data_IF_462453040661
#
_entry.id   IF_462453040661
#
_cell.length_a   1.000
_cell.length_b   1.000
_cell.length_c   1.000
_cell.angle_alpha   90.00
_cell.angle_beta   90.00
_cell.angle_gamma   90.00
#
_symmetry.space_group_name_H-M   'P 1'
#
loop_
_entity.id
_entity.type
_entity.pdbx_description
1 polymer ?
#
# COMPACT_ATOMS: atom_id res chain seq x y z
N UNK A 1 16.32 0.13 -29.92
CA UNK A 1 15.38 -0.69 -30.60
C UNK A 1 14.17 -0.46 -29.64
N UNK A 2 13.29 -0.77 -29.71
CA UNK A 2 11.74 -0.60 -29.30
C UNK A 2 11.38 -1.58 -28.29
N UNK A 3 11.77 -1.24 -27.36
CA UNK A 3 11.64 -2.10 -25.78
C UNK A 3 10.15 -2.36 -25.17
N UNK A 4 8.89 -3.32 -25.52
CA UNK A 4 8.51 -2.84 -24.72
C UNK A 4 8.46 -3.32 -23.05
N UNK A 5 8.28 -1.88 -22.08
CA UNK A 5 7.61 -1.89 -21.01
C UNK A 5 6.43 -2.18 -20.72
N UNK A 6 6.00 -3.21 -19.75
CA UNK A 6 4.33 -3.84 -19.35
C UNK A 6 4.49 -3.11 -17.91
N UNK A 7 3.79 -2.19 -17.66
CA UNK A 7 3.85 -1.80 -15.89
C UNK A 7 2.57 -3.12 -15.41
N UNK A 8 2.42 -3.27 -14.53
CA UNK A 8 0.98 -4.22 -13.93
C UNK A 8 0.88 -3.80 -12.46
N UNK A 9 0.03 -4.08 -12.06
CA UNK A 9 -1.36 -3.60 -10.80
C UNK A 9 -1.27 -2.32 -10.79
N UNK A 10 -0.68 -1.77 -9.88
CA UNK A 10 -0.80 -0.64 -9.50
C UNK A 10 -0.15 0.94 -10.73
N UNK A 11 0.73 0.45 -10.89
CA UNK A 11 2.41 1.13 -11.28
C UNK A 11 1.65 1.51 -12.59
N UNK A 12 0.64 0.75 -13.62
CA UNK A 12 -0.02 1.82 -14.25
C UNK A 12 -0.45 3.19 -14.42
N UNK A 13 -1.08 2.92 -12.92
CA UNK A 13 -1.78 4.55 -12.79
C UNK A 13 -1.16 5.42 -12.39
N UNK A 14 0.58 5.12 -11.96
CA UNK A 14 1.62 6.04 -11.71
C UNK A 14 2.14 6.49 -13.49
N UNK A 15 1.59 5.80 -14.67
CA UNK A 15 2.21 6.22 -15.68
C UNK A 15 0.63 6.64 -16.84
N UNK A 16 -0.35 7.70 -15.76
CA UNK A 16 -1.39 7.99 -16.77
C UNK A 16 -2.01 7.05 -17.31
N UNK A 17 -2.18 5.97 -16.58
CA UNK A 17 -3.01 4.21 -16.76
C UNK A 17 -2.21 3.93 -17.79
N UNK A 18 -1.05 3.99 -18.78
CA UNK A 18 -0.73 3.34 -19.74
C UNK A 18 0.02 1.85 -19.09
N UNK A 19 -0.36 0.86 -19.39
CA UNK A 19 0.17 -0.73 -18.69
C UNK A 19 1.23 -1.07 -19.89
N UNK A 20 1.07 -0.36 -20.78
CA UNK A 20 2.13 -0.97 -21.96
C UNK A 20 3.21 0.27 -22.44
N UNK A 21 4.65 0.48 -22.30
CA UNK A 21 5.14 1.30 -22.64
C UNK A 21 6.29 1.16 -23.94
N UNK A 22 6.47 1.98 -25.04
CA UNK A 22 7.62 1.66 -26.08
C UNK A 22 8.32 2.97 -25.81
N UNK A 23 9.82 2.54 -25.49
CA UNK A 23 10.81 3.07 -25.17
C UNK A 23 11.90 2.22 -26.07
N UNK A 24 12.60 3.55 -26.79
CA UNK A 24 13.72 3.46 -27.77
C UNK A 24 14.96 3.44 -26.85
N UNK A 25 15.45 2.21 -26.87
CA UNK A 25 16.69 2.33 -26.24
C UNK A 25 18.00 0.79 -26.39
N UNK A 26 18.85 0.92 -26.57
CA UNK A 26 20.09 -0.32 -26.16
C UNK A 26 20.18 -0.85 -25.50
N UNK A 27 19.70 -0.89 -24.48
CA UNK A 27 19.66 -2.03 -23.09
C UNK A 27 18.33 -1.87 -22.31
N UNK A 28 18.27 -3.15 -21.35
CA UNK A 28 17.24 -3.03 -20.52
C UNK A 28 17.34 -1.39 -19.23
N UNK A 29 18.61 -1.78 -19.01
CA UNK A 29 18.87 -0.46 -18.16
C UNK A 29 18.33 0.75 -18.54
N UNK A 30 18.78 1.05 -20.00
CA UNK A 30 18.93 2.47 -20.53
C UNK A 30 17.02 2.71 -20.66
N UNK A 31 16.50 1.42 -21.15
CA UNK A 31 15.36 1.61 -21.17
C UNK A 31 14.44 2.48 -19.68
N UNK A 32 15.11 1.76 -19.09
CA UNK A 32 14.24 1.88 -17.56
C UNK A 32 14.66 3.69 -17.43
N UNK A 33 15.92 4.16 -17.23
CA UNK A 33 16.62 5.51 -17.15
C UNK A 33 15.52 6.18 -18.05
N UNK A 34 15.44 6.40 -19.18
CA UNK A 34 14.42 6.72 -20.19
C UNK A 34 13.18 6.59 -19.51
N UNK A 35 12.32 5.48 -19.14
CA UNK A 35 11.45 5.64 -18.39
C UNK A 35 10.70 6.28 -17.40
N UNK A 36 11.39 6.16 -16.39
CA UNK A 36 11.70 7.23 -15.23
C UNK A 36 11.83 8.51 -15.39
N UNK A 37 12.75 9.25 -16.33
CA UNK A 37 12.32 10.56 -16.69
C UNK A 37 11.15 10.97 -17.84
N UNK A 38 10.74 10.28 -18.25
CA UNK A 38 9.06 10.27 -19.23
C UNK A 38 8.23 10.05 -18.10
N UNK A 39 8.43 9.57 -17.11
CA UNK A 39 7.16 9.17 -15.80
C UNK A 39 8.00 9.24 -14.69
N UNK A 40 8.24 10.18 -13.88
CA UNK A 40 9.19 10.84 -12.96
C UNK A 40 8.21 9.73 -11.49
N UNK A 41 7.11 9.76 -11.40
CA UNK A 41 6.28 9.00 -10.66
C UNK A 41 6.20 7.52 -10.62
N UNK A 42 6.92 6.98 -11.61
CA UNK A 42 7.82 5.77 -11.78
C UNK A 42 8.79 5.83 -10.72
N UNK A 43 9.76 5.94 -10.13
CA UNK A 43 10.76 6.83 -9.34
C UNK A 43 10.32 5.60 -7.62
N UNK A 44 9.34 5.71 -7.94
CA UNK A 44 8.83 4.59 -6.34
C UNK A 44 9.65 2.82 -7.33
N UNK A 45 9.41 2.70 -8.36
CA UNK A 45 9.68 1.34 -8.32
C UNK A 45 11.39 0.95 -9.26
N UNK A 46 11.63 2.41 -9.70
CA UNK A 46 13.17 2.33 -10.65
C UNK A 46 14.00 3.25 -10.29
N UNK A 47 15.10 3.32 -9.44
CA UNK A 47 15.66 4.73 -9.17
C UNK A 47 16.07 5.00 -10.66
N UNK A 48 16.39 6.83 -10.37
CA UNK A 48 16.75 7.60 -11.91
C UNK A 48 18.26 7.18 -12.25
N UNK A 49 19.07 5.93 -11.69
CA UNK A 49 20.05 5.27 -12.19
C UNK A 49 19.18 3.82 -13.00
N UNK A 50 18.13 3.63 -13.68
CA UNK A 50 17.55 2.36 -13.91
C UNK A 50 17.62 1.10 -12.88
N UNK A 51 17.94 0.82 -11.54
CA UNK A 51 17.62 0.05 -11.19
C UNK A 51 16.13 -0.30 -9.90
N UNK A 52 15.91 -1.12 -10.15
CA UNK A 52 14.77 -1.50 -9.43
C UNK A 52 15.21 -1.80 -8.19
N UNK A 53 13.56 -0.64 -7.45
CA UNK A 53 13.69 -0.59 -6.05
C UNK A 53 13.27 -1.83 -5.31
N UNK A 54 13.87 -1.73 -3.98
CA UNK A 54 12.53 -2.85 -2.93
C UNK A 54 11.64 -2.90 -2.97
N UNK A 55 11.00 -3.64 -2.97
CA UNK A 55 9.52 -4.05 -3.50
C UNK A 55 9.15 -4.14 -4.56
N UNK A 56 9.74 -4.50 -5.21
CA UNK A 56 9.39 -4.51 -6.99
C UNK A 56 10.23 -5.69 -7.96
N UNK A 57 9.92 -6.38 -8.53
CA UNK A 57 10.54 -7.26 -9.30
C UNK A 57 10.56 -6.80 -10.88
N UNK A 58 11.71 -6.68 -11.66
CA UNK A 58 11.52 -6.68 -12.72
C UNK A 58 12.55 -7.52 -13.74
N UNK A 59 11.18 -8.17 -14.70
CA UNK A 59 11.94 -9.24 -15.57
C UNK A 59 11.93 -8.71 -17.11
N UNK A 60 13.44 -9.09 -17.32
CA UNK A 60 13.98 -8.84 -18.93
C UNK A 60 13.72 -9.94 -19.45
N UNK A 61 12.79 -10.10 -20.27
CA UNK A 61 12.66 -11.35 -21.54
C UNK A 61 12.53 -12.48 -21.08
N UNK A 62 11.43 -12.30 -19.51
CA UNK A 62 11.27 -13.70 -18.79
C UNK A 62 12.07 -14.17 -17.51
N UNK A 63 13.56 -13.04 -17.68
CA UNK A 63 14.65 -13.42 -16.88
C UNK A 63 14.61 -12.35 -15.86
N UNK A 64 15.10 -12.99 -14.27
CA UNK A 64 14.73 -12.16 -13.18
C UNK A 64 16.01 -10.83 -13.66
N UNK A 65 16.23 -9.79 -13.50
CA UNK A 65 17.11 -8.55 -13.59
C UNK A 65 18.31 -8.92 -12.82
N UNK A 66 18.14 -9.73 -11.86
CA UNK A 66 19.27 -9.55 -10.45
C UNK A 66 20.23 -10.39 -11.49
N UNK A 67 19.69 -11.18 -12.30
CA UNK A 67 21.41 -12.43 -12.98
C UNK A 67 21.11 -12.13 -14.29
N UNK A 68 20.91 -10.33 -14.88
CA UNK A 68 20.97 -10.01 -16.22
C UNK A 68 22.26 -8.68 -15.80
N UNK A 69 23.10 -8.76 -17.13
CA UNK A 69 24.38 -7.98 -17.19
C UNK A 69 23.36 -6.32 -18.19
N UNK A 70 24.21 -5.52 -17.20
CA UNK A 70 23.41 -3.66 -17.68
C UNK A 70 23.26 -3.30 -18.92
N UNK A 71 23.73 -3.69 -20.05
CA UNK A 71 23.93 -3.40 -21.07
C UNK A 71 22.76 -4.45 -22.25
N UNK A 72 22.97 -5.75 -21.03
CA UNK A 72 22.25 -6.28 -22.22
C UNK A 72 20.59 -5.88 -23.08
N UNK A 73 20.80 -6.49 -24.41
CA UNK A 73 19.52 -6.36 -25.57
C UNK A 73 18.47 -6.67 -24.40
N UNK A 74 16.95 -6.21 -24.81
CA UNK A 74 15.44 -6.09 -24.45
C UNK A 74 14.95 -6.44 -25.15
N UNK A 75 13.96 -7.39 -25.29
CA UNK A 75 12.65 -7.31 -25.96
C UNK A 75 11.81 -6.44 -25.47
N UNK A 76 11.26 -7.36 -24.15
CA UNK A 76 9.85 -6.83 -23.39
C UNK A 76 10.65 -6.53 -21.66
N UNK A 77 10.56 -5.70 -20.97
CA UNK A 77 10.48 -5.86 -19.40
C UNK A 77 9.16 -5.52 -18.85
N UNK A 78 8.77 -6.29 -18.05
CA UNK A 78 7.96 -6.29 -16.54
C UNK A 78 8.45 -5.77 -15.59
N UNK A 79 7.62 -4.92 -15.29
CA UNK A 79 7.62 -3.87 -13.87
C UNK A 79 6.45 -4.87 -12.87
N UNK A 80 6.65 -5.21 -11.82
CA UNK A 80 5.58 -5.85 -10.84
C UNK A 80 6.20 -5.05 -9.40
N UNK A 81 5.12 -4.91 -8.22
CA UNK A 81 5.15 -5.10 -7.13
C UNK A 81 5.30 -5.90 -7.01
N UNK A 82 5.93 -6.48 -5.79
CA UNK A 82 5.71 -7.53 -5.04
C UNK A 82 4.98 -7.64 -3.68
N UNK A 83 4.11 -8.71 -3.32
CA UNK A 83 3.15 -8.38 -1.80
C UNK A 83 4.64 -8.16 -1.13
N UNK A 84 3.95 -7.07 -0.21
CA UNK A 84 4.75 -6.52 1.24
C UNK A 84 5.67 -6.09 1.09
N UNK A 85 6.28 -5.82 -0.24
CA UNK A 85 7.52 -4.66 -0.72
C UNK A 85 8.56 -5.37 -0.86
N UNK A 86 8.61 -6.84 -0.86
CA UNK A 86 9.96 -7.54 -1.21
C UNK A 86 10.44 -8.53 -0.25
N UNK A 87 11.84 -8.18 0.08
CA UNK A 87 12.58 -8.93 0.97
C UNK A 87 13.04 -8.18 2.36
N UNK A 88 12.82 -6.63 2.15
CA UNK A 88 13.16 -6.02 3.16
C UNK A 88 12.02 -5.85 4.30
N UNK A 89 12.00 -5.78 5.45
CA UNK A 89 11.31 -6.25 6.63
C UNK A 89 11.48 -5.13 7.11
N UNK A 90 10.34 -4.62 7.83
CA UNK A 90 10.68 -3.44 8.61
C UNK A 90 9.56 -3.55 9.97
N UNK A 91 10.55 -4.21 11.20
CA UNK A 91 9.98 -4.54 12.78
C UNK A 91 9.39 -3.08 12.90
N UNK A 92 8.12 -3.53 13.46
CA UNK A 92 7.76 -2.06 14.69
C UNK A 92 7.97 -2.68 16.10
N UNK A 93 7.94 -1.76 16.75
CA UNK A 93 7.89 -2.02 18.38
C UNK A 93 6.74 -0.81 18.63
N UNK A 94 6.12 -1.29 20.06
CA UNK A 94 4.50 -0.22 20.25
C UNK A 94 5.21 1.72 20.55
N UNK A 95 5.97 1.33 20.71
CA UNK A 95 6.88 2.88 20.93
C UNK A 95 6.79 3.14 19.54
N UNK A 96 7.11 2.73 18.39
CA UNK A 96 7.16 3.37 16.73
C UNK A 96 5.46 3.63 16.94
N UNK A 97 4.82 2.78 16.87
CA UNK A 97 2.98 2.76 16.85
C UNK A 97 2.81 4.12 18.05
N UNK A 98 2.73 4.45 19.05
CA UNK A 98 2.66 5.71 19.72
C UNK A 98 2.74 6.61 19.09
N UNK A 99 3.99 6.62 18.73
CA UNK A 99 4.41 8.12 17.92
C UNK A 99 4.08 8.22 16.54
N UNK A 100 3.58 6.97 15.67
CA UNK A 100 2.89 7.26 14.35
C UNK A 100 1.68 7.80 14.80
N UNK A 101 0.62 7.72 16.10
CA UNK A 101 0.02 7.79 16.28
C UNK A 101 -0.38 8.95 17.04
N UNK A 102 0.54 9.73 17.27
CA UNK A 102 0.59 10.95 18.13
C UNK A 102 0.91 12.19 16.52
N UNK A 103 1.52 11.74 15.32
CA UNK A 103 1.40 12.42 14.60
C UNK A 103 0.33 12.14 13.41
N UNK A 104 -0.55 11.39 13.29
CA UNK A 104 -1.35 11.31 12.88
C UNK A 104 -2.16 11.90 13.38
N UNK A 105 -2.63 12.13 14.74
CA UNK A 105 -3.71 12.77 15.65
C UNK A 105 -3.10 14.16 15.25
N UNK A 106 -2.20 14.39 15.28
CA UNK A 106 -1.93 16.20 14.90
C UNK A 106 -1.98 16.67 13.58
N UNK A 107 -2.11 15.56 12.25
CA UNK A 107 -2.55 15.80 11.34
C UNK A 107 -3.91 16.24 11.01
N UNK A 108 -4.66 15.20 11.97
CA UNK A 108 -5.92 15.34 11.76
C UNK A 108 -6.40 16.35 12.67
N UNK A 109 -5.94 16.98 13.81
CA UNK A 109 -6.10 18.19 14.55
C UNK A 109 -5.90 19.19 13.49
N UNK A 110 -4.82 19.31 13.09
CA UNK A 110 -4.57 20.29 12.14
C UNK A 110 -5.76 21.06 10.76
N UNK A 111 -5.89 19.98 10.01
CA UNK A 111 -6.76 19.68 9.10
C UNK A 111 -8.24 20.60 9.36
N UNK A 112 -8.23 20.77 10.69
CA UNK A 112 -9.54 21.18 11.26
C UNK A 112 -11.06 19.80 11.36
N UNK A 113 -10.35 19.24 10.25
CA UNK A 113 -11.13 17.34 10.67
C UNK A 113 -11.88 17.28 12.22
N UNK A 114 -12.81 17.40 12.33
CA UNK A 114 -13.36 16.53 13.76
C UNK A 114 -14.22 15.55 13.66
N UNK A 115 -13.62 14.01 13.45
CA UNK A 115 -14.45 13.18 13.33
C UNK A 115 -15.32 12.66 14.67
N UNK A 116 -16.86 12.49 14.91
CA UNK A 116 -17.75 12.12 15.33
C UNK A 116 -17.71 10.45 15.76
N UNK A 117 -16.73 9.64 14.82
CA UNK A 117 -16.75 8.22 15.24
C UNK A 117 -15.62 7.43 14.17
N UNK A 118 -15.50 6.50 15.00
CA UNK A 118 -14.05 5.50 14.41
C UNK A 118 -14.75 4.99 13.81
N UNK A 119 -14.29 4.26 12.43
CA UNK A 119 -14.68 2.81 12.16
C UNK A 119 -13.08 2.09 11.66
N UNK A 120 -12.98 0.97 12.41
CA UNK A 120 -11.76 0.09 12.08
C UNK A 120 -11.69 -0.89 11.25
N UNK A 121 -11.19 -0.71 9.77
CA UNK A 121 -11.11 -2.39 9.29
C UNK A 121 -10.79 -3.03 10.37
N UNK A 122 -11.21 -4.05 10.57
CA UNK A 122 -10.79 -5.57 10.92
C UNK A 122 -10.04 -6.35 10.08
N UNK A 123 -8.98 -7.04 10.51
CA UNK A 123 -8.40 -6.87 12.05
C UNK A 123 -7.27 -5.50 12.00
N UNK A 124 -6.38 -5.44 11.46
CA UNK A 124 -5.08 -4.36 11.15
C UNK A 124 -5.79 -3.00 11.94
N UNK A 125 -6.72 -2.50 11.23
CA UNK A 125 -7.56 -1.39 12.11
C UNK A 125 -7.89 -0.87 13.22
N UNK A 126 -7.93 -2.10 14.12
CA UNK A 126 -8.74 -2.22 15.56
C UNK A 126 -7.64 -1.53 16.51
N UNK A 127 -6.59 -1.71 16.53
CA UNK A 127 -5.12 -1.26 17.37
C UNK A 127 -5.30 0.34 17.05
N UNK A 128 -4.90 0.75 15.80
CA UNK A 128 -4.54 1.58 15.77
C UNK A 128 -5.99 2.73 15.67
N UNK A 129 -6.97 2.35 15.70
CA UNK A 129 -8.39 3.07 15.62
C UNK A 129 -8.42 3.25 17.34
N UNK A 130 -8.16 2.27 18.27
CA UNK A 130 -8.70 2.19 19.41
C UNK A 130 -7.32 3.44 19.94
N UNK A 131 -6.46 3.43 19.33
CA UNK A 131 -5.30 4.78 20.05
C UNK A 131 -5.64 5.96 19.53
N UNK A 132 -5.96 6.33 18.23
CA UNK A 132 -6.88 7.19 17.50
C UNK A 132 -7.58 7.96 18.19
N UNK A 133 -8.52 7.31 19.01
CA UNK A 133 -10.08 7.35 19.42
C UNK A 133 -9.55 7.83 21.05
N UNK A 134 -8.53 7.80 21.40
CA UNK A 134 -7.84 7.73 22.77
C UNK A 134 -7.44 9.29 22.52
N UNK A 135 -6.47 9.37 22.10
CA UNK A 135 -5.79 10.50 21.62
C UNK A 135 -6.95 11.94 21.17
N UNK A 136 -7.76 11.58 20.60
CA UNK A 136 -8.56 12.52 19.50
C UNK A 136 -9.92 13.09 20.28
N UNK A 137 -10.28 12.26 21.57
CA UNK A 137 -11.57 11.88 22.51
C UNK A 137 -12.51 11.78 21.72
N UNK A 138 -12.43 10.16 20.74
CA UNK A 138 -14.25 9.86 20.49
C UNK A 138 -14.29 8.57 21.16
N UNK A 139 -15.52 8.41 22.11
CA UNK A 139 -15.96 7.56 22.44
C UNK A 139 -16.86 6.59 21.33
N UNK A 140 -17.31 7.12 20.27
CA UNK A 140 -18.20 5.73 19.53
C UNK A 140 -16.62 5.86 18.19
N UNK A 141 -16.83 4.36 18.88
CA UNK A 141 -15.92 3.51 17.96
C UNK A 141 -16.96 1.74 17.37
N UNK A 142 -16.92 2.40 15.66
CA UNK A 142 -17.14 0.66 15.28
C UNK A 142 -16.50 0.17 14.49
N UNK A 143 -16.45 -1.09 14.21
CA UNK A 143 -15.31 -2.06 12.97
C UNK A 143 -16.70 -2.39 11.92
N UNK A 144 -15.74 -2.75 10.91
CA UNK A 144 -16.14 -3.83 9.72
C UNK A 144 -14.92 -4.63 9.43
N UNK A 145 -15.30 -5.67 9.15
CA UNK A 145 -14.39 -7.06 8.39
C UNK A 145 -14.43 -7.13 6.27
N UNK A 146 -13.60 -6.64 6.32
CA UNK A 146 -13.23 -6.80 4.76
C UNK A 146 -11.84 -8.26 4.76
N UNK A 147 -12.54 -8.51 3.33
CA UNK A 147 -11.37 -9.65 3.00
C UNK A 147 -11.17 -9.65 1.46
N UNK A 148 -9.38 -10.07 1.04
CA UNK A 148 -9.47 -9.90 0.00
C UNK A 148 -9.67 -11.42 -0.39
N UNK A 149 -10.03 -11.42 -1.65
CA UNK A 149 -9.65 -13.23 -2.27
C UNK A 149 -9.93 -13.35 -3.67
N UNK A 150 -9.40 -14.18 -3.94
CA UNK A 150 -8.95 -14.83 -5.70
C UNK A 150 -9.81 -15.77 -5.87
N UNK A 151 -10.85 -15.14 -6.57
CA UNK A 151 -12.03 -16.12 -7.51
C UNK A 151 -11.13 -17.39 -8.01
N UNK A 152 -11.52 -18.61 -8.15
CA UNK A 152 -11.02 -19.53 -8.96
C UNK A 152 -11.12 -19.33 -10.13
N UNK A 153 -10.73 -18.76 -11.03
CA UNK A 153 -10.36 -18.39 -13.12
C UNK A 153 -10.49 -17.13 -12.81
N UNK A 154 -10.52 -16.37 -12.28
CA UNK A 154 -10.18 -14.79 -12.40
C UNK A 154 -8.93 -14.29 -11.28
N UNK A 155 -8.39 -13.30 -12.63
CA UNK A 155 -7.27 -12.97 -12.72
C UNK A 155 -7.36 -11.43 -11.15
N UNK A 156 -6.96 -11.60 -10.24
CA UNK A 156 -6.88 -10.37 -9.12
C UNK A 156 -7.65 -10.36 -7.53
N UNK A 157 -7.39 -10.01 -6.97
CA UNK A 157 -8.20 -9.87 -5.34
C UNK A 157 -9.60 -9.23 -5.57
N UNK A 158 -10.32 -9.68 -5.15
CA UNK A 158 -11.72 -8.64 -4.75
C UNK A 158 -11.86 -8.55 -3.17
N UNK A 159 -12.27 -7.49 -3.24
CA UNK A 159 -12.50 -7.22 -1.48
C UNK A 159 -14.10 -7.26 -1.71
N UNK A 160 -14.34 -7.78 -0.47
CA UNK A 160 -15.75 -8.34 0.24
C UNK A 160 -15.94 -8.08 1.13
N UNK A 161 -17.05 -7.54 1.78
CA UNK A 161 -17.56 -7.28 3.31
C UNK A 161 -17.56 -8.56 3.96
N UNK A 162 -17.34 -9.24 4.79
CA UNK A 162 -17.45 -10.00 5.56
C UNK A 162 -18.54 -9.90 7.09
N UNK A 163 -18.08 -8.39 7.53
CA UNK A 163 -18.93 -8.20 8.63
C UNK A 163 -18.94 -6.86 8.24
N UNK A 164 -20.58 -5.99 8.32
CA UNK A 164 -21.18 -4.84 8.43
C UNK A 164 -20.70 -4.06 9.38
N UNK A 165 -20.99 -2.54 8.68
CA UNK A 165 -20.96 -1.79 10.00
C UNK A 165 -22.01 -1.75 11.29
N UNK A 166 -22.20 -1.86 12.52
CA UNK A 166 -23.52 -2.39 13.10
C UNK A 166 -23.65 -0.36 13.76
N UNK A 167 -22.67 0.32 13.76
CA UNK A 167 -22.73 1.53 14.59
C UNK A 167 -23.90 2.66 13.61
N UNK A 168 -24.21 3.35 14.27
CA UNK A 168 -25.24 4.04 13.10
C UNK A 168 -24.38 5.33 12.94
N UNK A 169 -23.75 5.73 11.91
CA UNK A 169 -23.04 6.64 11.41
C UNK A 169 -23.80 7.59 10.09
N UNK A 170 -25.14 7.58 10.33
CA UNK A 170 -25.53 8.79 9.31
C UNK A 170 -25.76 10.17 10.29
N UNK A 171 -25.03 10.79 8.78
CA UNK A 171 -25.35 12.22 9.03
C UNK A 171 -23.96 12.48 10.21
N UNK A 172 -23.03 11.21 10.47
CA UNK A 172 -21.70 11.40 11.27
C UNK A 172 -20.38 11.75 10.20
N UNK A 173 -19.64 12.55 10.57
CA UNK A 173 -18.20 12.76 10.32
C UNK A 173 -17.35 11.26 10.91
N UNK A 174 -16.83 10.71 9.46
CA UNK A 174 -15.79 9.04 9.81
C UNK A 174 -14.89 8.81 9.73
N UNK A 175 -14.13 8.94 10.17
CA UNK A 175 -12.71 8.48 10.33
C UNK A 175 -12.31 6.71 10.36
N UNK A 176 -12.16 6.73 9.06
CA UNK A 176 -12.54 5.42 8.61
C UNK A 176 -10.77 4.62 8.45
N UNK A 177 -10.17 3.82 10.18
CA UNK A 177 -9.17 3.51 10.01
C UNK A 177 -8.74 2.07 9.53
N UNK A 178 -7.25 1.86 8.89
CA UNK A 178 -6.56 0.51 8.60
C UNK A 178 -5.13 0.49 8.95
N UNK A 179 -4.39 -0.44 9.28
CA UNK A 179 -2.71 -0.26 9.38
C UNK A 179 -2.02 0.20 7.92
N UNK A 180 -2.15 -0.53 7.46
CA UNK A 180 -1.55 -0.10 6.13
C UNK A 180 -2.40 -0.30 4.71
N UNK A 181 -1.92 0.92 4.28
CA UNK A 181 -2.27 0.99 2.67
C UNK A 181 -1.59 0.70 1.52
N UNK A 182 -1.93 -0.79 1.41
CA UNK A 182 -0.66 -1.25 0.27
C UNK A 182 -1.35 -1.58 -1.53
N UNK A 183 -2.18 -2.03 -1.44
CA UNK A 183 -3.23 -2.01 -2.87
C UNK A 183 -3.81 -1.00 -2.88
N UNK A 184 -4.53 -0.36 -1.72
CA UNK A 184 -5.61 0.65 -1.90
C UNK A 184 -6.95 -0.19 -2.00
N UNK A 185 -6.90 -1.39 -2.38
CA UNK A 185 -8.07 -1.93 -2.62
C UNK A 185 -9.23 -2.29 -1.50
N UNK A 186 -8.85 -2.57 -0.44
CA UNK A 186 -9.14 -2.64 1.16
C UNK A 186 -10.50 -1.02 1.29
N UNK A 187 -9.45 -0.20 1.45
CA UNK A 187 -9.69 0.99 1.63
C UNK A 187 -10.93 1.78 0.84
N UNK A 188 -10.51 1.64 -0.57
CA UNK A 188 -11.56 2.01 -2.03
C UNK A 188 -12.77 1.21 -1.12
N UNK A 189 -12.76 -0.06 -1.38
CA UNK A 189 -14.13 -0.80 -1.26
C UNK A 189 -14.80 -0.01 0.30
N UNK A 190 -14.22 0.04 1.57
CA UNK A 190 -14.95 0.48 2.51
C UNK A 190 -15.15 2.22 2.44
N UNK A 191 -14.70 2.78 1.52
CA UNK A 191 -15.35 3.81 1.89
C UNK A 191 -16.29 3.88 0.86
N UNK A 192 -16.69 2.95 -0.08
CA UNK A 192 -17.39 2.35 -1.29
C UNK A 192 -19.04 2.18 -0.30
N UNK A 193 -18.66 1.34 0.87
CA UNK A 193 -19.69 0.33 1.19
C UNK A 193 -20.18 1.25 2.63
N UNK A 194 -19.24 2.13 3.21
CA UNK A 194 -19.69 2.76 4.41
C UNK A 194 -20.68 4.25 3.82
N UNK A 195 -20.27 4.99 2.59
CA UNK A 195 -21.19 5.67 1.74
C UNK A 195 -22.55 5.29 1.58
N UNK A 196 -23.10 4.17 2.01
CA UNK A 196 -24.47 3.26 1.56
C UNK A 196 -25.10 3.56 3.32
N UNK A 197 -24.20 4.15 4.27
CA UNK A 197 -25.13 4.48 5.70
C UNK A 197 -24.85 5.94 5.78
N UNK A 198 -24.81 7.22 4.17
CA UNK A 198 -25.23 8.38 4.35
C UNK A 198 -24.26 9.18 5.40
N UNK A 199 -23.45 9.03 6.01
CA UNK A 199 -22.41 9.79 6.72
C UNK A 199 -22.36 10.69 6.04
N UNK A 200 -22.04 12.28 6.24
CA UNK A 200 -21.94 13.80 6.39
C UNK A 200 -20.24 13.79 5.56
N UNK A 201 -19.49 13.02 6.02
CA UNK A 201 -18.33 13.90 5.53
C UNK A 201 -17.49 12.00 5.69
N UNK A 202 -16.13 11.42 4.96
CA UNK A 202 -15.83 10.05 5.27
C UNK A 202 -14.27 10.69 4.94
N UNK A 203 -13.66 10.44 6.14
CA UNK A 203 -11.76 10.36 6.22
C UNK A 203 -11.24 9.29 6.30
N UNK A 204 -10.36 9.26 5.89
CA UNK A 204 -9.60 7.89 5.90
C UNK A 204 -7.65 8.24 6.43
N UNK A 205 -7.43 6.97 7.12
CA UNK A 205 -6.37 6.67 7.87
C UNK A 205 -6.15 5.52 7.98
N UNK A 206 -4.36 5.18 7.96
CA UNK A 206 -3.77 4.18 7.93
C UNK A 206 -2.35 4.82 8.83
N UNK A 207 -1.53 3.88 9.84
CA UNK A 207 -0.11 3.86 9.93
C UNK A 207 0.72 4.49 8.97
N UNK A 208 0.92 3.25 7.57
CA UNK A 208 1.60 3.16 6.53
C UNK A 208 1.00 3.74 5.36
N UNK A 209 1.62 4.01 4.44
CA UNK A 209 1.37 3.78 2.94
C UNK A 209 2.22 3.29 2.05
N UNK A 210 2.07 2.18 1.38
CA UNK A 210 2.59 2.07 0.09
C UNK A 210 3.00 2.80 -0.95
N UNK A 211 3.56 2.92 -1.54
CA UNK A 211 3.97 4.17 -2.37
C UNK A 211 3.37 3.67 -3.86
N UNK A 212 2.65 2.15 -3.96
CA UNK A 212 2.24 1.71 -5.20
C UNK A 212 0.73 1.73 -4.29
N UNK A 213 0.08 2.26 -3.73
CA UNK A 213 -1.06 2.43 -3.33
C UNK A 213 -2.18 3.06 -4.48
N UNK A 214 -2.99 2.82 -4.90
CA UNK A 214 -3.73 3.11 -5.64
C UNK A 214 -4.64 4.42 -5.07
N UNK A 215 -5.05 4.25 -3.52
CA UNK A 215 -6.02 5.30 -2.66
C UNK A 215 -4.81 5.63 -1.44
N UNK A 216 -4.66 6.97 -1.77
CA UNK A 216 -3.88 7.44 -0.96
C UNK A 216 -4.82 7.86 0.62
N UNK A 217 -4.40 7.89 1.35
CA UNK A 217 -5.15 8.12 2.86
C UNK A 217 -5.05 9.60 3.12
N UNK A 218 -6.35 10.06 3.55
CA UNK A 218 -6.26 11.10 3.88
C UNK A 218 -5.00 11.85 4.96
N UNK A 219 -4.83 10.63 5.64
CA UNK A 219 -3.77 10.71 6.81
C UNK A 219 -2.62 9.99 7.07
N UNK A 220 -1.71 9.75 7.38
CA UNK A 220 -0.91 8.66 7.68
C UNK A 220 0.29 8.93 7.69
N UNK A 221 1.10 8.09 8.84
CA UNK A 221 2.70 8.33 9.27
C UNK A 221 3.52 8.67 8.74
N UNK A 222 3.37 7.63 8.09
CA UNK A 222 5.10 7.42 7.22
C UNK A 222 4.64 6.63 5.81
N UNK A 223 5.43 7.07 4.42
CA UNK A 223 5.40 6.47 3.33
C UNK A 223 6.48 5.12 3.25
N UNK A 224 6.31 3.97 3.20
CA UNK A 224 7.15 2.66 3.19
C UNK A 224 7.03 2.08 1.93
N UNK A 225 8.11 1.19 1.56
CA UNK A 225 8.14 0.25 0.72
C UNK A 225 8.53 -1.01 1.05
N UNK A 226 9.17 -1.40 2.52
CA UNK A 226 8.87 -2.62 2.66
C UNK A 226 8.20 -2.98 3.64
N UNK A 227 8.23 -4.34 4.02
CA UNK A 227 7.18 -5.15 4.37
C UNK A 227 7.14 -4.62 6.30
N UNK A 228 6.41 -3.88 6.50
CA UNK A 228 6.16 -3.84 7.51
C UNK A 228 5.13 -5.08 8.31
N UNK A 229 6.37 -5.13 9.56
CA UNK A 229 5.58 -6.13 10.83
C UNK A 229 4.77 -5.37 11.80
N UNK A 230 3.61 -5.07 12.15
CA UNK A 230 3.45 -4.43 13.21
C UNK A 230 3.08 -5.61 14.91
N UNK A 231 3.37 -4.73 15.64
CA UNK A 231 3.57 -5.58 17.09
C UNK A 231 2.30 -6.42 17.17
N UNK A 232 1.26 -6.59 16.78
CA UNK A 232 -0.31 -7.21 16.78
C UNK A 232 0.03 -8.88 15.78
N UNK A 233 0.75 -8.68 14.79
CA UNK A 233 1.04 -9.66 13.77
C UNK A 233 2.00 -10.40 14.26
N UNK A 234 3.18 -10.29 14.85
CA UNK A 234 4.75 -11.16 14.80
C UNK A 234 4.21 -12.47 14.84
N UNK A 235 3.13 -13.07 15.38
CA UNK A 235 2.90 -14.49 15.07
C UNK A 235 2.39 -15.34 14.00
N UNK A 236 2.06 -13.88 12.85
CA UNK A 236 1.39 -14.49 11.71
C UNK A 236 2.43 -14.16 10.41
N UNK A 237 3.58 -12.91 11.08
CA UNK A 237 4.93 -12.68 10.29
C UNK A 237 5.35 -14.38 10.38
N UNK A 238 5.79 -14.48 11.52
CA UNK A 238 6.58 -15.84 12.58
C UNK A 238 6.02 -17.00 11.29
N UNK A 239 5.08 -17.53 10.50
CA UNK A 239 4.46 -18.46 10.00
C UNK A 239 4.80 -18.41 8.83
N UNK A 240 4.73 -17.14 8.10
CA UNK A 240 4.94 -16.95 6.70
C UNK A 240 6.48 -16.91 6.52
N UNK A 241 7.26 -16.18 7.64
CA UNK A 241 8.45 -16.19 7.32
C UNK A 241 9.35 -17.35 7.10
N UNK A 242 8.70 -18.28 7.52
CA UNK A 242 9.46 -19.73 7.47
C UNK A 242 9.37 -20.21 6.24
N UNK A 243 8.46 -19.56 5.25
CA UNK A 243 8.43 -20.15 3.86
C UNK A 243 8.54 -19.54 2.78
N UNK A 244 9.79 -18.09 3.37
CA UNK A 244 10.46 -17.44 2.92
C UNK A 244 12.29 -17.70 3.05
N UNK A 245 12.94 -17.20 2.04
CA UNK A 245 14.68 -17.45 1.86
C UNK A 245 14.93 -15.47 1.14
N UNK A 246 16.04 -15.38 2.44
CA UNK A 246 16.58 -14.31 1.88
C UNK A 246 16.21 -12.59 2.66
N UNK A 247 14.90 -13.04 3.56
CA UNK A 247 14.46 -11.73 4.04
C UNK A 247 15.21 -10.90 5.02
N UNK A 248 15.61 -9.68 4.47
CA UNK A 248 16.10 -8.49 5.07
C UNK A 248 15.42 -7.86 6.97
N UNK A 249 15.85 -8.36 7.55
CA UNK A 249 15.27 -7.37 9.36
C UNK A 249 15.49 -5.89 9.34
N UNK A 250 15.52 -4.91 9.13
CA UNK A 250 15.56 -4.05 10.13
C UNK A 250 14.44 -3.50 10.76
N UNK A 251 14.92 -3.06 12.18
CA UNK A 251 14.17 -2.44 12.89
C UNK A 251 14.38 -1.00 12.86
N UNK A 252 13.29 -0.14 13.15
CA UNK A 252 12.80 1.46 12.96
C UNK A 252 14.28 1.82 13.70
#
# INVERSE_FOLDING_TARGET
MNIKIKLLAALKYRANGNETIEVDANSWKEALKKLINKYPDLSIAIDPDGNPKSGFVVFVDGVDYRIKEDEEEAKEIYILPVNHGGIEVLLLSWEDIENDINVIGEKILKSGYRPDVIISILRGGVIPGRLLADRLGIDDIGSMEIKLYIAAGQKGERPYMRQPVTLPIKDKKVLLVDDVSDSGLTLEFAIQAISLYMPSEIKTTTLYMKPWTRLVPDFYAEEVDKWVVFPWERKEFEKEAKSMTGLVIKNR
#
